data_IF_854969760048
#
_entry.id   IF_854969760048
#
_cell.length_a   1.000
_cell.length_b   1.000
_cell.length_c   1.000
_cell.angle_alpha   90.00
_cell.angle_beta   90.00
_cell.angle_gamma   90.00
#
_symmetry.space_group_name_H-M   'P 1'
#
loop_
_entity.id
_entity.type
_entity.pdbx_description
1 polymer ?
#
# COMPACT_ATOMS: atom_id res chain seq x y z
N UNK A 1 27.53 -5.66 35.58
CA UNK A 1 27.56 -6.51 33.71
C UNK A 1 26.30 -7.64 33.89
N UNK A 2 25.44 -7.07 32.73
CA UNK A 2 24.09 -8.31 33.31
C UNK A 2 23.35 -7.48 32.22
N UNK A 3 23.13 -7.88 30.92
CA UNK A 3 22.37 -9.41 30.60
C UNK A 3 21.27 -8.62 29.46
N UNK A 4 22.06 -9.01 28.21
CA UNK A 4 21.17 -8.40 26.99
C UNK A 4 19.63 -8.45 26.91
N UNK A 5 18.97 -7.71 26.86
CA UNK A 5 17.40 -7.49 26.31
C UNK A 5 17.41 -7.72 25.27
N UNK A 6 17.54 -9.18 24.63
CA UNK A 6 17.44 -10.07 23.27
C UNK A 6 15.67 -10.14 23.33
N UNK A 7 15.17 -9.03 23.73
CA UNK A 7 13.47 -9.43 23.21
C UNK A 7 13.81 -9.90 21.81
N UNK A 8 13.05 -11.09 21.20
CA UNK A 8 12.99 -11.01 19.71
C UNK A 8 11.67 -10.03 19.29
N UNK A 9 12.70 -9.20 18.53
CA UNK A 9 11.82 -7.96 17.92
C UNK A 9 12.76 -7.15 17.13
N UNK A 10 12.78 -6.78 16.18
CA UNK A 10 13.65 -5.86 15.25
C UNK A 10 14.48 -5.05 16.08
N UNK A 11 15.84 -4.85 15.89
CA UNK A 11 16.35 -3.72 16.57
C UNK A 11 15.69 -2.50 17.08
N UNK A 12 15.63 -1.80 17.80
CA UNK A 12 15.34 -0.35 17.96
C UNK A 12 15.82 0.51 16.61
N UNK A 13 17.08 0.36 16.30
CA UNK A 13 17.49 1.25 15.42
C UNK A 13 16.62 0.72 13.79
N UNK A 14 16.24 -0.13 13.61
CA UNK A 14 15.06 -0.37 12.30
C UNK A 14 14.29 0.10 12.53
N UNK A 15 13.24 0.01 13.36
CA UNK A 15 11.82 0.63 14.39
C UNK A 15 12.14 2.00 13.83
N UNK A 16 13.21 2.61 14.07
CA UNK A 16 13.32 4.32 14.07
C UNK A 16 13.63 4.46 12.85
N UNK A 17 14.59 3.96 12.07
CA UNK A 17 14.82 4.34 10.70
C UNK A 17 13.32 4.04 9.74
N UNK A 18 12.59 2.94 10.25
CA UNK A 18 11.87 2.52 9.15
C UNK A 18 10.14 3.69 9.16
N UNK A 19 10.13 4.13 10.37
CA UNK A 19 9.31 5.03 10.94
C UNK A 19 9.29 6.39 9.72
N UNK A 20 10.75 7.00 9.89
CA UNK A 20 11.23 7.92 8.76
C UNK A 20 11.05 7.84 7.06
N UNK A 21 11.63 6.57 7.19
CA UNK A 21 11.77 5.82 5.96
C UNK A 21 10.34 5.79 5.28
N UNK A 22 8.82 5.25 6.26
CA UNK A 22 7.63 5.30 5.49
C UNK A 22 7.14 6.62 4.77
N UNK A 23 7.74 7.69 5.43
CA UNK A 23 7.12 8.77 5.17
C UNK A 23 7.66 9.27 3.93
N UNK A 24 8.98 8.86 3.29
CA UNK A 24 9.54 9.21 2.11
C UNK A 24 8.94 8.43 1.53
N UNK A 25 9.00 7.09 1.35
CA UNK A 25 8.22 6.29 0.14
C UNK A 25 6.95 6.29 0.23
N UNK A 26 5.96 7.03 1.00
CA UNK A 26 4.62 7.08 0.74
C UNK A 26 4.11 8.64 0.21
N UNK A 27 5.46 9.43 0.47
CA UNK A 27 5.41 10.62 -0.53
C UNK A 27 5.92 10.35 -2.09
N UNK A 28 6.82 9.83 -2.31
CA UNK A 28 7.25 9.55 -3.10
C UNK A 28 6.68 8.31 -4.61
N UNK A 29 5.99 7.67 -3.41
CA UNK A 29 4.39 6.42 -3.75
C UNK A 29 3.52 7.59 -4.48
N UNK A 30 2.65 8.39 -3.66
CA UNK A 30 2.08 9.66 -3.76
C UNK A 30 2.28 10.00 -5.23
N UNK A 31 3.96 10.45 -5.39
CA UNK A 31 4.57 11.78 -6.33
C UNK A 31 4.44 10.17 -7.83
N UNK A 32 4.62 9.39 -7.38
CA UNK A 32 4.67 8.50 -9.16
C UNK A 32 2.88 8.77 -9.00
N UNK A 33 2.01 8.38 -8.17
CA UNK A 33 0.64 8.16 -8.85
C UNK A 33 0.53 9.59 -9.63
N UNK A 34 0.71 10.36 -9.27
CA UNK A 34 0.18 11.93 -9.27
C UNK A 34 1.31 12.15 -10.96
N UNK A 35 2.22 11.64 -11.05
CA UNK A 35 2.93 12.28 -11.97
C UNK A 35 2.99 10.94 -13.41
N UNK A 36 1.93 10.31 -13.10
CA UNK A 36 2.66 8.95 -14.44
C UNK A 36 1.89 9.72 -15.54
N UNK A 37 1.50 10.43 -15.93
CA UNK A 37 1.38 11.44 -17.24
C UNK A 37 2.93 11.72 -17.92
N UNK A 38 3.53 12.02 -16.80
CA UNK A 38 4.64 13.22 -17.77
C UNK A 38 5.74 11.93 -17.25
N UNK A 39 5.88 11.11 -16.05
CA UNK A 39 7.16 10.08 -15.94
C UNK A 39 6.96 8.72 -16.01
N UNK A 40 7.95 7.73 -16.76
CA UNK A 40 8.09 6.42 -16.51
C UNK A 40 7.01 5.84 -15.25
N UNK A 41 5.77 5.34 -15.26
CA UNK A 41 5.18 5.11 -13.68
C UNK A 41 3.87 5.40 -13.93
N UNK A 42 3.36 5.22 -13.34
CA UNK A 42 1.42 5.38 -12.87
C UNK A 42 1.00 5.33 -12.00
N UNK A 43 -0.50 4.93 -11.65
CA UNK A 43 -1.11 4.54 -10.43
C UNK A 43 -0.76 3.58 -9.75
N UNK A 44 -0.54 2.24 -11.11
CA UNK A 44 0.17 0.73 -10.67
C UNK A 44 1.40 1.11 -10.26
N UNK A 45 2.62 1.28 -10.62
CA UNK A 45 3.62 1.48 -9.92
C UNK A 45 3.73 2.39 -8.63
N UNK A 46 3.10 3.32 -8.43
CA UNK A 46 2.96 4.45 -7.49
C UNK A 46 2.41 3.55 -6.12
N UNK A 47 1.16 2.72 -6.66
CA UNK A 47 0.71 2.10 -5.89
C UNK A 47 1.15 1.11 -5.02
N UNK A 48 1.80 -0.10 -5.92
CA UNK A 48 2.76 -0.82 -5.10
C UNK A 48 3.89 -0.14 -4.46
N UNK A 49 4.37 0.93 -4.57
CA UNK A 49 5.16 2.02 -3.60
C UNK A 49 4.53 1.80 -2.14
N UNK A 50 3.27 2.95 -2.65
CA UNK A 50 2.61 2.76 -1.38
C UNK A 50 2.21 1.72 -0.31
N UNK A 51 1.75 0.51 -1.11
CA UNK A 51 1.40 -0.53 -0.40
C UNK A 51 3.19 -1.13 0.28
N UNK A 52 4.11 -1.07 -0.13
CA UNK A 52 5.53 -1.41 0.16
C UNK A 52 5.58 -1.03 1.33
N UNK A 53 5.75 0.84 1.61
CA UNK A 53 5.09 1.32 2.91
C UNK A 53 4.81 0.73 3.79
N UNK A 54 3.18 0.51 3.66
CA UNK A 54 2.54 -0.13 4.42
C UNK A 54 3.51 -1.95 5.36
N UNK A 55 3.30 -2.46 4.39
CA UNK A 55 4.08 -3.57 4.03
C UNK A 55 5.63 -4.21 5.20
N UNK A 56 6.31 -2.69 5.07
CA UNK A 56 7.61 -1.92 5.62
C UNK A 56 7.34 -1.81 6.95
N UNK A 57 6.05 -0.74 7.07
CA UNK A 57 5.80 -0.35 8.28
C UNK A 57 5.24 -1.78 9.37
N UNK A 58 4.59 -2.98 8.60
CA UNK A 58 4.04 -3.96 9.53
C UNK A 58 4.96 -4.89 9.66
N UNK A 59 6.07 -4.73 9.17
CA UNK A 59 7.37 -5.52 9.65
C UNK A 59 8.08 -5.08 10.23
N UNK A 60 8.02 -3.96 10.69
CA UNK A 60 9.05 -3.14 11.46
C UNK A 60 8.04 -2.60 12.87
N UNK A 61 7.18 -2.45 12.99
CA UNK A 61 6.45 -1.99 14.26
C UNK A 61 5.61 -3.45 14.74
N UNK A 62 5.05 -4.07 13.67
CA UNK A 62 4.36 -5.31 14.09
C UNK A 62 2.78 -4.79 12.95
N UNK A 63 1.75 -6.13 13.09
CA UNK A 63 0.36 -6.04 12.77
C UNK A 63 -0.21 -4.74 13.15
N UNK A 64 -0.37 -5.07 14.59
CA UNK A 64 -0.92 -4.33 15.39
C UNK A 64 -1.15 -2.64 15.36
N UNK A 65 0.47 -2.38 15.31
CA UNK A 65 0.63 -1.12 15.27
C UNK A 65 -0.01 -0.58 13.67
N UNK A 66 0.12 -1.33 12.72
CA UNK A 66 -0.55 -0.75 11.30
C UNK A 66 -1.72 -0.52 11.27
N UNK A 67 -2.47 -1.91 11.57
CA UNK A 67 -4.08 -1.78 12.00
C UNK A 67 -4.13 -0.87 13.03
N UNK A 68 -4.03 -0.28 13.17
CA UNK A 68 -4.35 1.28 13.88
C UNK A 68 -4.53 2.61 12.87
N UNK A 69 -3.37 2.43 11.78
CA UNK A 69 -3.42 3.18 10.69
C UNK A 69 -4.26 3.31 9.67
N UNK A 70 -4.27 1.28 9.30
CA UNK A 70 -5.16 1.50 7.94
C UNK A 70 -5.37 -0.68 8.39
N UNK A 71 -6.59 -0.26 9.19
CA UNK A 71 -7.40 -1.67 9.26
C UNK A 71 -7.65 -2.35 7.59
N UNK A 72 -8.08 -3.73 7.88
CA UNK A 72 -8.01 -4.80 6.89
C UNK A 72 -9.40 -4.04 6.32
N UNK A 73 -10.53 -3.74 7.31
CA UNK A 73 -11.84 -3.89 6.67
C UNK A 73 -12.23 -2.27 5.95
N UNK A 74 -10.80 -0.86 6.26
CA UNK A 74 -10.72 0.18 6.06
C UNK A 74 -9.92 0.12 4.65
N UNK A 75 -8.60 -0.83 4.41
CA UNK A 75 -8.39 -1.24 2.87
C UNK A 75 -9.01 -1.88 1.92
N UNK A 76 -9.55 -2.28 2.46
CA UNK A 76 -10.73 -2.96 1.32
C UNK A 76 -12.19 -1.96 1.17
N UNK A 77 -12.85 -1.04 1.87
CA UNK A 77 -13.30 -0.45 1.46
C UNK A 77 -12.50 0.87 0.78
N UNK A 78 -12.01 1.17 0.89
CA UNK A 78 -11.29 2.19 -0.03
C UNK A 78 -10.50 1.57 -1.46
N UNK A 79 -9.93 -0.05 -1.36
CA UNK A 79 -10.16 -0.61 -2.53
C UNK A 79 -11.42 -0.64 -3.84
N UNK A 80 -12.81 -0.91 -2.75
CA UNK A 80 -13.49 -1.18 -3.75
C UNK A 80 -14.26 0.56 -3.86
N UNK A 81 -13.65 1.36 -3.30
CA UNK A 81 -13.95 2.96 -3.82
C UNK A 81 -13.40 3.55 -4.51
N UNK A 82 -12.27 3.35 -4.67
CA UNK A 82 -11.11 3.62 -6.26
C UNK A 82 -11.81 2.53 -7.37
N UNK A 83 -12.15 1.58 -6.94
CA UNK A 83 -13.04 0.74 -8.12
C UNK A 83 -14.24 1.57 -8.62
N UNK A 84 -14.88 2.15 -7.93
CA UNK A 84 -16.24 2.50 -8.09
C UNK A 84 -16.27 3.52 -8.84
N UNK A 85 -15.08 4.73 -8.31
CA UNK A 85 -14.35 5.67 -8.55
C UNK A 85 -14.02 5.76 -10.28
N UNK A 86 -13.40 4.73 -10.51
CA UNK A 86 -12.74 4.35 -11.45
C UNK A 86 -13.79 3.88 -12.55
N UNK A 87 -14.68 3.24 -12.30
CA UNK A 87 -15.95 2.98 -12.76
C UNK A 87 -16.67 4.65 -13.35
N UNK A 88 -17.13 4.87 -12.14
CA UNK A 88 -17.61 6.47 -12.40
C UNK A 88 -17.36 7.03 -13.19
N UNK A 89 -15.91 7.71 -13.28
CA UNK A 89 -15.27 8.35 -14.80
C UNK A 89 -14.94 7.58 -15.82
N UNK A 90 -15.60 6.21 -15.96
CA UNK A 90 -15.44 6.01 -17.56
C UNK A 90 -16.78 6.03 -18.00
N UNK A 91 -18.23 5.85 -16.83
CA UNK A 91 -19.59 5.96 -16.94
C UNK A 91 -19.75 7.15 -17.89
N UNK A 92 -18.89 8.66 -16.90
CA UNK A 92 -19.28 9.66 -17.10
C UNK A 92 -19.69 9.78 -18.56
N UNK A 93 -18.38 9.98 -18.88
CA UNK A 93 -18.00 9.76 -20.92
C UNK A 93 -19.48 8.97 -21.40
N UNK A 94 -19.78 8.10 -20.93
CA UNK A 94 -20.81 7.59 -21.97
C UNK A 94 -22.28 8.64 -21.70
N UNK A 95 -22.59 9.11 -20.75
CA UNK A 95 -23.70 10.00 -20.76
C UNK A 95 -23.62 10.84 -21.15
N UNK A 96 -22.38 11.76 -21.34
CA UNK A 96 -22.18 12.93 -22.30
C UNK A 96 -22.45 12.20 -24.19
N UNK A 97 -22.30 10.86 -24.03
CA UNK A 97 -22.95 10.60 -25.68
C UNK A 97 -21.00 9.95 -26.12
N UNK A 98 -20.33 9.83 -25.20
CA UNK A 98 -19.07 9.50 -25.71
C UNK A 98 -18.99 7.99 -25.28
N UNK A 99 -17.49 7.50 -25.94
CA UNK A 99 -17.02 6.17 -25.64
C UNK A 99 -16.85 5.89 -23.90
N UNK A 100 -16.67 4.96 -23.88
CA UNK A 100 -16.24 4.31 -22.53
C UNK A 100 -15.08 4.97 -22.12
N UNK A 101 -14.31 5.96 -21.38
CA UNK A 101 -13.16 6.71 -20.86
C UNK A 101 -12.20 7.31 -21.70
N UNK A 102 -13.40 8.04 -22.53
CA UNK A 102 -13.44 9.28 -23.56
C UNK A 102 -12.63 10.19 -22.95
N UNK A 103 -11.49 10.90 -23.34
CA UNK A 103 -10.98 11.80 -22.79
C UNK A 103 -11.16 13.39 -23.16
N UNK A 104 -12.26 13.47 -22.13
CA UNK A 104 -13.36 14.77 -21.92
C UNK A 104 -13.04 15.81 -21.09
N UNK A 105 -11.87 15.62 -20.38
CA UNK A 105 -11.05 16.82 -19.76
C UNK A 105 -9.70 17.39 -20.14
N UNK A 106 -9.23 17.06 -21.40
CA UNK A 106 -7.85 17.79 -22.18
C UNK A 106 -8.45 19.11 -22.29
N UNK A 107 -7.63 19.82 -21.38
CA UNK A 107 -7.55 21.05 -21.09
C UNK A 107 -6.63 21.65 -22.29
N UNK A 108 -7.48 23.05 -22.90
CA UNK A 108 -6.90 23.65 -24.34
C UNK A 108 -5.31 22.89 -24.03
N UNK A 109 -4.98 22.55 -25.29
CA UNK A 109 -3.45 22.20 -26.33
C UNK A 109 -2.16 22.97 -25.79
N UNK A 110 -2.25 24.10 -25.15
CA UNK A 110 -1.44 25.14 -25.17
C UNK A 110 -0.89 25.25 -23.49
N UNK A 111 -1.41 24.54 -22.46
CA UNK A 111 -1.10 24.98 -21.08
C UNK A 111 0.44 24.30 -20.45
N UNK A 112 1.13 24.45 -19.89
CA UNK A 112 2.19 24.01 -19.28
C UNK A 112 2.02 21.88 -18.79
N UNK A 113 2.83 21.31 -19.08
CA UNK A 113 2.53 19.88 -18.04
C UNK A 113 2.05 20.26 -16.64
N UNK A 114 0.98 20.70 -16.09
CA UNK A 114 0.47 20.90 -15.13
C UNK A 114 -0.55 19.03 -14.57
N UNK A 115 -0.29 19.33 -13.45
CA UNK A 115 -0.88 17.88 -12.77
C UNK A 115 -2.66 17.93 -13.15
N UNK A 116 -3.25 18.66 -14.00
CA UNK A 116 -4.71 18.81 -14.52
C UNK A 116 -4.48 18.77 -16.45
N UNK A 117 -3.28 18.01 -17.15
CA UNK A 117 -2.48 18.57 -18.30
C UNK A 117 -3.09 16.82 -19.09
N UNK A 118 -3.51 15.76 -17.91
CA UNK A 118 -3.55 13.99 -18.56
C UNK A 118 -5.37 14.02 -18.25
N UNK A 119 -6.27 15.14 -18.20
CA UNK A 119 -7.90 14.75 -18.01
C UNK A 119 -8.19 14.33 -17.24
N UNK A 120 -9.08 13.24 -17.56
CA UNK A 120 -9.06 12.10 -17.15
C UNK A 120 -8.28 10.75 -16.69
N UNK A 121 -6.81 10.62 -17.60
CA UNK A 121 -5.80 9.56 -17.11
C UNK A 121 -5.71 10.10 -15.86
N UNK A 122 -5.51 11.10 -15.54
CA UNK A 122 -4.73 11.52 -13.61
C UNK A 122 -5.93 11.08 -12.93
N UNK A 123 -7.04 11.20 -13.12
CA UNK A 123 -7.99 10.57 -12.09
C UNK A 123 -8.51 9.00 -12.59
N UNK A 124 -7.92 8.85 -13.80
CA UNK A 124 -7.69 7.03 -13.10
C UNK A 124 -6.38 6.21 -12.91
N UNK A 125 -5.55 7.22 -13.07
CA UNK A 125 -4.27 6.69 -12.31
C UNK A 125 -4.15 6.70 -10.73
N UNK A 126 -5.09 7.66 -10.46
CA UNK A 126 -5.29 8.01 -9.08
C UNK A 126 -6.46 6.90 -8.42
N UNK A 127 -7.23 6.67 -9.55
CA UNK A 127 -8.27 5.50 -8.72
C UNK A 127 -7.43 4.23 -8.63
N UNK A 128 -6.71 3.86 -9.70
CA UNK A 128 -5.81 2.47 -10.08
C UNK A 128 -4.90 2.64 -9.16
N UNK A 129 -3.98 3.83 -8.17
CA UNK A 129 -3.50 3.91 -7.16
C UNK A 129 -3.67 3.44 -5.93
N UNK A 130 -5.52 3.37 -5.91
CA UNK A 130 -5.87 3.33 -4.69
C UNK A 130 -6.28 1.80 -4.69
N UNK A 131 -6.78 1.35 -5.43
CA UNK A 131 -6.98 -0.46 -5.55
C UNK A 131 -6.27 -0.85 -5.43
N UNK A 132 -4.81 -0.27 -6.00
CA UNK A 132 -3.91 -1.49 -5.98
C UNK A 132 -2.64 -1.37 -4.58
N UNK A 133 -2.90 -0.15 -4.36
CA UNK A 133 -1.87 -0.27 -2.83
C UNK A 133 -2.82 -0.69 -1.55
N UNK A 134 -4.29 -0.69 -2.08
CA UNK A 134 -5.26 -1.17 -0.68
C UNK A 134 -5.06 -2.78 -0.59
N UNK A 135 -5.57 -3.28 -2.51
CA UNK A 135 -5.31 -4.68 -2.35
C UNK A 135 -3.86 -5.30 -2.44
N UNK A 136 -3.02 -4.92 -2.50
CA UNK A 136 -1.46 -5.37 -2.17
C UNK A 136 -0.95 -5.14 -0.57
N UNK A 137 -2.01 -4.51 -0.13
CA UNK A 137 -1.90 -4.36 1.61
C UNK A 137 -2.61 -5.69 2.39
N UNK A 138 -3.89 -5.67 1.62
CA UNK A 138 -5.13 -6.52 2.09
C UNK A 138 -4.70 -8.10 1.76
N UNK A 139 -3.76 -8.24 0.58
CA UNK A 139 -3.14 -9.95 -0.08
C UNK A 139 -1.69 -9.82 1.24
N UNK A 140 -1.26 -9.37 1.43
CA UNK A 140 -0.07 -9.20 2.41
C UNK A 140 -1.02 -9.53 4.03
N UNK A 141 -1.74 -8.87 4.27
CA UNK A 141 -2.22 -9.05 6.05
C UNK A 141 -3.34 -10.51 5.74
N UNK A 142 -3.47 -10.92 4.48
CA UNK A 142 -4.04 -11.89 4.90
C UNK A 142 -3.16 -13.08 4.92
N UNK A 143 -2.33 -12.97 3.63
CA UNK A 143 -1.10 -14.04 3.71
C UNK A 143 -0.53 -13.96 5.22
N UNK A 144 -0.44 -12.68 5.71
CA UNK A 144 0.51 -13.30 6.92
C UNK A 144 -0.12 -13.78 8.39
N UNK A 145 -1.15 -13.81 7.85
CA UNK A 145 -1.94 -14.62 9.25
C UNK A 145 -2.11 -16.58 9.11
N UNK A 146 -1.87 -16.79 7.65
CA UNK A 146 -1.26 -18.22 7.16
C UNK A 146 0.19 -18.58 8.05
N UNK A 147 1.09 -17.55 7.54
CA UNK A 147 2.50 -18.14 7.85
C UNK A 147 3.02 -18.27 9.57
N UNK A 148 1.79 -17.56 10.14
CA UNK A 148 2.29 -17.89 11.70
C UNK A 148 2.29 -19.18 12.57
N UNK A 149 1.34 -19.94 11.72
CA UNK A 149 0.75 -20.93 12.22
C UNK A 149 1.95 -22.69 12.06
N UNK A 150 2.95 -22.43 12.26
CA UNK A 150 4.36 -23.22 11.84
C UNK A 150 5.52 -23.20 12.95
N UNK A 151 5.32 -22.38 13.46
CA UNK A 151 6.47 -22.21 14.63
C UNK A 151 6.23 -22.15 16.36
N UNK A 152 5.40 -23.26 16.44
CA UNK A 152 5.06 -23.07 18.36
C UNK A 152 4.79 -24.81 18.43
N UNK A 153 5.77 -25.32 18.20
CA UNK A 153 5.48 -27.04 18.30
C UNK A 153 7.00 -28.09 18.83
N UNK A 154 8.10 -27.46 19.05
CA UNK A 154 9.40 -28.62 19.42
C UNK A 154 10.02 -27.35 20.25
N UNK A 155 9.44 -27.33 21.81
CA UNK A 155 10.29 -26.85 22.60
C UNK A 155 10.16 -27.52 24.04
N UNK A 156 9.13 -28.71 24.23
CA UNK A 156 8.90 -29.46 25.34
C UNK A 156 9.24 -31.21 24.92
N UNK A 157 10.02 -31.58 24.61
CA UNK A 157 10.23 -32.73 24.70
C UNK A 157 11.68 -33.55 24.70
N UNK A 158 12.48 -32.32 25.17
CA UNK A 158 13.39 -32.99 26.08
C UNK A 158 14.60 -32.53 26.93
N UNK A 159 13.72 -32.74 28.07
CA UNK A 159 13.81 -31.43 29.13
C UNK A 159 13.61 -32.96 30.56
N UNK A 160 13.01 -33.84 30.49
CA UNK A 160 12.79 -34.65 31.51
C UNK A 160 13.38 -35.94 31.23
N UNK A 161 15.15 -36.44 31.45
CA UNK A 161 15.42 -37.13 31.51
C UNK A 161 17.11 -37.70 32.52
N UNK A 162 17.12 -36.72 33.70
CA UNK A 162 18.04 -36.56 34.31
C UNK A 162 17.96 -37.12 35.73
N UNK A 163 18.16 -38.02 36.39
CA UNK A 163 18.42 -38.62 37.96
C UNK A 163 17.19 -38.71 38.38
N UNK A 164 17.43 -40.52 38.39
CA UNK A 164 17.86 -41.17 39.38
C UNK A 164 17.98 -42.54 39.34
#
# INVERSE_FOLDING_TARGET
MSGGTHQGGMSLIVRTVTRWLKAFILLFGIYVVLYGHVSPGGGFAGGVVIACAYILLTLAEGRERTARLLSERLAAVLAVAGLLFFLGVGLAGMVGGRAFLDNFLVGDSGAEPALASGGIIELCEIAIGIIVSMSLFLAFAVLSRFRVSLGDGDETATGEGGAS
#
